data_IF_900759469098
#
_entry.id   IF_900759469098
#
_cell.length_a   1.000
_cell.length_b   1.000
_cell.length_c   1.000
_cell.angle_alpha   90.00
_cell.angle_beta   90.00
_cell.angle_gamma   90.00
#
_symmetry.space_group_name_H-M   'P 1'
#
loop_
_entity.id
_entity.type
_entity.pdbx_description
1 polymer ?
#
# COMPACT_ATOMS: atom_id res chain seq x y z
N UNK A 1 31.36 -22.46 -8.54
CA UNK A 1 30.94 -23.75 -8.70
C UNK A 1 29.78 -23.68 -8.70
N UNK A 2 29.07 -24.75 -9.80
CA UNK A 2 27.17 -25.01 -9.75
C UNK A 2 27.14 -25.05 -11.01
N UNK A 3 27.54 -26.80 -11.58
CA UNK A 3 27.72 -26.55 -12.71
C UNK A 3 26.08 -27.31 -13.06
N UNK A 4 25.01 -26.49 -13.95
CA UNK A 4 23.84 -27.04 -13.94
C UNK A 4 24.07 -28.46 -15.34
N UNK A 5 23.33 -29.05 -14.19
CA UNK A 5 23.69 -30.75 -15.13
C UNK A 5 22.55 -30.41 -16.48
N UNK A 6 23.44 -31.10 -17.66
CA UNK A 6 23.17 -30.68 -19.00
C UNK A 6 21.80 -32.00 -19.30
N UNK A 7 21.61 -32.32 -18.03
CA UNK A 7 20.31 -33.61 -18.29
C UNK A 7 19.16 -32.45 -18.30
N UNK A 8 18.83 -31.65 -17.85
CA UNK A 8 17.61 -30.89 -17.81
C UNK A 8 17.55 -30.13 -19.18
N UNK A 9 18.60 -29.34 -19.78
CA UNK A 9 18.63 -29.04 -21.48
C UNK A 9 17.97 -30.43 -22.33
N UNK A 10 18.25 -31.30 -22.08
CA UNK A 10 17.79 -32.13 -23.41
C UNK A 10 16.69 -32.72 -23.07
N UNK A 11 15.56 -32.76 -21.75
CA UNK A 11 14.17 -33.07 -21.64
C UNK A 11 13.50 -32.23 -22.19
N UNK A 12 13.86 -30.70 -22.26
CA UNK A 12 13.00 -29.28 -22.39
C UNK A 12 13.33 -28.91 -23.90
N UNK A 13 14.27 -29.74 -24.33
CA UNK A 13 14.41 -29.16 -26.28
C UNK A 13 13.84 -30.42 -26.95
N UNK A 14 13.78 -31.74 -26.91
CA UNK A 14 13.20 -32.74 -27.65
C UNK A 14 14.31 -33.56 -27.95
N UNK A 15 15.06 -33.08 -27.88
CA UNK A 15 16.48 -33.78 -28.75
C UNK A 15 17.46 -35.10 -27.88
N UNK A 16 16.77 -35.87 -27.80
CA UNK A 16 17.55 -37.10 -26.95
C UNK A 16 16.82 -38.23 -27.75
N UNK A 17 18.18 -38.60 -28.65
CA UNK A 17 18.17 -40.11 -29.52
C UNK A 17 18.40 -41.22 -28.22
N UNK A 18 17.74 -41.77 -27.22
CA UNK A 18 17.75 -43.01 -26.85
C UNK A 18 18.80 -43.82 -27.22
N UNK A 19 20.33 -43.96 -27.32
CA UNK A 19 20.76 -45.05 -27.09
C UNK A 19 20.16 -45.94 -26.17
N UNK A 20 19.68 -47.04 -26.48
CA UNK A 20 18.97 -48.23 -25.37
C UNK A 20 20.35 -48.90 -24.42
N UNK A 21 20.99 -48.03 -23.10
CA UNK A 21 21.47 -48.79 -22.13
C UNK A 21 20.49 -48.15 -21.02
N UNK A 22 20.10 -49.44 -20.50
CA UNK A 22 19.41 -49.55 -19.08
C UNK A 22 20.33 -48.76 -17.72
N UNK A 23 19.75 -47.24 -17.76
CA UNK A 23 20.65 -46.45 -16.47
C UNK A 23 19.78 -47.26 -15.01
N UNK A 24 20.47 -48.06 -14.43
CA UNK A 24 20.16 -48.13 -13.28
C UNK A 24 19.83 -46.72 -12.21
N UNK A 25 18.64 -46.71 -12.55
CA UNK A 25 18.27 -45.39 -10.85
C UNK A 25 19.00 -46.08 -9.73
N UNK A 26 20.44 -45.78 -9.30
CA UNK A 26 20.56 -45.80 -8.09
C UNK A 26 19.43 -45.58 -6.82
N UNK A 27 19.66 -45.72 -5.54
CA UNK A 27 18.43 -44.76 -4.56
C UNK A 27 18.61 -43.12 -4.88
N UNK A 28 17.82 -42.42 -4.91
CA UNK A 28 17.46 -40.90 -4.86
C UNK A 28 17.76 -40.62 -3.60
N UNK A 29 18.45 -40.10 -3.48
CA UNK A 29 18.77 -39.30 -2.01
C UNK A 29 17.42 -39.05 -1.13
N UNK A 30 17.54 -38.99 0.10
CA UNK A 30 15.66 -39.04 0.46
C UNK A 30 15.64 -37.34 0.37
N UNK A 31 16.78 -36.27 0.27
CA UNK A 31 16.34 -34.68 0.23
C UNK A 31 16.19 -34.68 -1.04
N UNK A 32 16.51 -35.27 -1.97
CA UNK A 32 16.13 -35.08 -3.49
C UNK A 32 14.87 -35.28 -4.00
N UNK A 33 14.46 -36.64 -3.38
CA UNK A 33 13.10 -37.36 -3.86
C UNK A 33 12.29 -36.20 -3.14
N UNK A 34 12.52 -35.65 -1.42
CA UNK A 34 10.83 -34.85 -1.12
C UNK A 34 11.77 -33.95 -1.67
N UNK A 35 11.99 -33.25 -2.38
CA UNK A 35 12.33 -32.20 -3.03
C UNK A 35 11.53 -32.24 -4.55
N UNK A 36 11.64 -32.89 -5.54
CA UNK A 36 10.68 -33.89 -6.40
C UNK A 36 9.17 -34.11 -5.94
N UNK A 37 9.17 -34.81 -5.12
CA UNK A 37 7.52 -34.69 -5.01
C UNK A 37 7.10 -33.08 -4.45
N UNK A 38 7.60 -32.10 -3.75
CA UNK A 38 7.44 -30.99 -3.24
C UNK A 38 7.24 -30.19 -4.43
N UNK A 39 7.82 -30.27 -5.50
CA UNK A 39 7.51 -29.34 -6.62
C UNK A 39 6.52 -29.72 -7.85
N UNK A 40 6.61 -31.74 -7.66
CA UNK A 40 4.81 -32.06 -8.26
C UNK A 40 4.01 -31.57 -7.35
N UNK A 41 4.03 -31.63 -6.17
CA UNK A 41 2.21 -31.37 -5.46
C UNK A 41 2.36 -29.08 -5.88
N UNK A 42 3.23 -28.45 -5.55
CA UNK A 42 3.17 -27.30 -6.43
C UNK A 42 2.84 -27.24 -7.54
N UNK A 43 3.27 -28.00 -8.81
CA UNK A 43 2.92 -27.72 -9.77
C UNK A 43 1.12 -28.23 -10.26
N UNK A 44 0.62 -29.12 -9.50
CA UNK A 44 -0.94 -29.47 -9.20
C UNK A 44 -1.28 -28.50 -9.03
N UNK A 45 -0.84 -27.79 -7.87
CA UNK A 45 -1.45 -26.92 -7.05
C UNK A 45 -1.66 -25.43 -7.63
N UNK A 46 -0.37 -25.33 -8.63
CA UNK A 46 -0.49 -24.06 -9.31
C UNK A 46 -1.95 -24.42 -10.47
N UNK A 47 -1.52 -25.69 -11.10
CA UNK A 47 -2.74 -25.74 -12.27
C UNK A 47 -4.15 -25.69 -11.78
N UNK A 48 -4.88 -26.52 -10.63
CA UNK A 48 -5.71 -26.86 -10.25
C UNK A 48 -6.10 -25.08 -9.79
N UNK A 49 -5.24 -24.53 -9.16
CA UNK A 49 -6.01 -23.25 -8.64
C UNK A 49 -5.72 -21.72 -10.51
N UNK A 50 -5.14 -22.50 -11.42
CA UNK A 50 -5.67 -21.92 -12.65
C UNK A 50 -6.56 -22.46 -13.50
N UNK A 51 -6.97 -23.79 -13.04
CA UNK A 51 -8.59 -24.11 -13.53
C UNK A 51 -9.55 -23.21 -12.76
N UNK A 52 -9.24 -22.92 -11.71
CA UNK A 52 -10.71 -22.52 -10.30
C UNK A 52 -10.75 -20.85 -11.09
N UNK A 53 -9.19 -20.46 -11.28
CA UNK A 53 -9.93 -18.36 -11.54
C UNK A 53 -9.81 -18.62 -13.00
N UNK A 54 -9.44 -19.62 -13.99
CA UNK A 54 -9.96 -19.39 -15.52
C UNK A 54 -11.65 -19.98 -15.19
N UNK A 55 -12.09 -20.43 -14.76
CA UNK A 55 -13.51 -20.88 -14.23
C UNK A 55 -14.74 -20.17 -14.31
N UNK A 56 -13.94 -19.09 -13.11
CA UNK A 56 -14.47 -17.85 -12.56
C UNK A 56 -14.52 -16.49 -13.87
N UNK A 57 -13.89 -16.74 -14.66
CA UNK A 57 -13.90 -15.36 -15.30
C UNK A 57 -14.10 -16.20 -16.74
N UNK A 58 -14.76 -17.38 -17.10
CA UNK A 58 -15.50 -17.60 -18.24
C UNK A 58 -16.73 -17.13 -18.50
N UNK A 59 -17.50 -16.71 -17.79
CA UNK A 59 -18.99 -16.00 -17.72
C UNK A 59 -18.60 -14.37 -18.08
N UNK A 60 -18.81 -14.19 -19.06
CA UNK A 60 -17.88 -12.52 -19.12
C UNK A 60 -19.50 -11.70 -18.43
N UNK A 61 -20.27 -12.00 -18.72
CA UNK A 61 -22.00 -11.50 -17.66
C UNK A 61 -21.88 -11.31 -16.57
N UNK A 62 -21.58 -12.36 -15.80
CA UNK A 62 -21.29 -12.98 -14.30
C UNK A 62 -20.35 -12.38 -13.58
N UNK A 63 -18.87 -12.41 -14.99
CA UNK A 63 -18.01 -11.57 -14.34
C UNK A 63 -18.44 -9.76 -14.70
N UNK A 64 -19.22 -9.42 -15.65
CA UNK A 64 -19.50 -7.65 -15.37
C UNK A 64 -20.66 -7.85 -14.49
N UNK A 65 -21.62 -7.95 -14.14
CA UNK A 65 -22.16 -8.14 -12.64
C UNK A 65 -21.53 -7.89 -11.10
N UNK A 66 -20.60 -8.84 -11.56
CA UNK A 66 -20.10 -8.94 -10.31
C UNK A 66 -18.98 -7.51 -10.00
N UNK A 67 -18.12 -7.26 -11.05
CA UNK A 67 -17.34 -6.40 -10.40
C UNK A 67 -17.97 -5.16 -10.35
N UNK A 68 -18.87 -4.64 -11.31
CA UNK A 68 -20.12 -3.27 -11.05
C UNK A 68 -20.56 -3.53 -9.71
N UNK A 69 -21.53 -4.37 -9.12
CA UNK A 69 -22.07 -4.42 -8.23
C UNK A 69 -20.91 -4.34 -6.98
N UNK A 70 -19.71 -5.37 -6.90
CA UNK A 70 -18.58 -4.96 -5.99
C UNK A 70 -18.05 -3.72 -5.70
N UNK A 71 -18.07 -2.85 -7.30
CA UNK A 71 -18.24 -0.93 -6.68
C UNK A 71 -19.18 -0.64 -5.93
N UNK A 72 -20.14 -0.59 -6.82
CA UNK A 72 -21.19 -0.13 -6.19
C UNK A 72 -21.48 -0.19 -4.66
N UNK A 73 -21.28 -1.33 -4.41
CA UNK A 73 -21.30 -1.42 -2.34
C UNK A 73 -20.56 -1.11 -1.77
N UNK A 74 -19.49 -0.72 -2.45
CA UNK A 74 -18.09 -0.53 -2.06
C UNK A 74 -17.36 1.19 -1.99
N UNK A 75 -17.83 1.55 -2.84
CA UNK A 75 -17.91 2.65 -3.31
C UNK A 75 -18.37 3.65 -2.68
N UNK A 76 -18.35 4.66 -1.69
CA UNK A 76 -19.24 6.06 -0.83
C UNK A 76 -19.15 6.82 -2.18
N UNK A 77 -18.41 7.06 -2.96
CA UNK A 77 -18.12 8.42 -3.82
C UNK A 77 -18.95 8.02 -5.27
N UNK A 78 -19.80 7.10 -5.87
CA UNK A 78 -20.49 7.10 -6.92
C UNK A 78 -20.54 8.30 -7.55
N UNK A 79 -21.26 8.51 -8.95
CA UNK A 79 -21.06 9.47 -8.82
C UNK A 79 -22.51 10.08 -8.65
N UNK A 80 -23.79 9.90 -8.63
CA UNK A 80 -25.02 9.89 -8.41
C UNK A 80 -24.76 10.50 -6.60
N UNK A 81 -24.60 9.94 -5.87
CA UNK A 81 -23.86 10.30 -4.26
C UNK A 81 -23.13 11.38 -4.35
N UNK A 82 -22.09 11.68 -5.32
CA UNK A 82 -21.33 13.00 -5.57
C UNK A 82 -21.84 13.98 -5.84
N UNK A 83 -22.85 13.79 -6.83
CA UNK A 83 -23.50 15.16 -7.90
C UNK A 83 -24.10 16.19 -6.81
N UNK A 84 -25.23 15.63 -5.68
CA UNK A 84 -25.73 16.77 -4.77
C UNK A 84 -24.81 17.39 -3.84
N UNK A 85 -23.34 16.86 -3.59
CA UNK A 85 -22.29 17.07 -2.83
C UNK A 85 -21.48 18.35 -3.51
N UNK A 86 -21.51 17.74 -5.02
CA UNK A 86 -21.19 18.94 -5.88
C UNK A 86 -21.77 20.15 -5.98
N UNK A 87 -23.06 20.09 -6.39
CA UNK A 87 -23.52 20.95 -6.71
C UNK A 87 -23.93 22.16 -5.56
N UNK A 88 -23.55 21.63 -3.85
CA UNK A 88 -24.02 22.28 -3.30
C UNK A 88 -22.55 22.93 -2.94
N UNK A 89 -21.77 22.58 -3.02
CA UNK A 89 -20.54 23.13 -2.96
C UNK A 89 -20.29 24.54 -4.27
N UNK A 90 -20.91 24.23 -5.25
CA UNK A 90 -21.01 25.06 -6.41
C UNK A 90 -21.77 26.33 -5.80
N UNK A 91 -23.00 26.28 -5.32
CA UNK A 91 -24.07 26.92 -5.11
C UNK A 91 -23.62 27.89 -3.89
N UNK A 92 -23.16 27.44 -3.21
CA UNK A 92 -22.57 27.85 -1.52
C UNK A 92 -21.49 27.24 -0.90
N UNK A 93 -20.51 27.88 -1.54
CA UNK A 93 -18.85 27.29 -1.15
C UNK A 93 -18.90 28.03 0.15
N UNK A 94 -18.33 26.99 0.62
CA UNK A 94 -17.59 27.16 1.89
C UNK A 94 -16.10 26.47 1.82
N UNK A 95 -15.32 27.17 1.62
CA UNK A 95 -13.90 27.25 1.48
C UNK A 95 -13.09 27.21 2.89
N UNK A 96 -12.31 25.82 2.80
CA UNK A 96 -11.78 25.76 3.97
C UNK A 96 -10.33 26.05 3.87
N UNK A 97 -9.37 26.99 4.86
CA UNK A 97 -7.86 27.23 4.74
C UNK A 97 -7.38 26.05 5.13
N UNK A 98 -5.90 25.63 4.53
CA UNK A 98 -5.26 24.37 3.79
C UNK A 98 -4.04 24.86 4.99
N UNK A 99 -3.65 24.01 6.28
CA UNK A 99 -2.21 24.03 6.97
C UNK A 99 -1.43 23.77 6.04
N UNK A 100 -0.08 24.47 6.36
CA UNK A 100 1.07 24.24 5.78
C UNK A 100 1.44 22.72 5.99
N UNK A 101 1.17 22.41 6.88
CA UNK A 101 2.15 20.69 7.25
C UNK A 101 1.07 19.39 6.58
N UNK A 102 0.15 19.63 5.64
CA UNK A 102 -0.56 18.58 4.67
C UNK A 102 0.20 17.65 4.34
N UNK A 103 -0.16 16.38 4.96
CA UNK A 103 0.99 14.96 4.12
C UNK A 103 -0.10 14.59 2.93
N UNK A 104 -1.27 14.69 3.32
CA UNK A 104 -2.03 14.30 1.77
C UNK A 104 -3.54 15.45 1.91
N UNK A 105 -3.96 16.06 0.25
CA UNK A 105 -4.95 16.88 0.26
C UNK A 105 -5.82 16.22 0.65
N UNK A 106 -6.93 14.98 0.30
CA UNK A 106 -7.68 14.50 0.64
C UNK A 106 -8.91 14.71 1.83
N UNK A 107 -7.46 14.94 2.91
CA UNK A 107 -8.17 15.58 4.22
C UNK A 107 -7.37 16.45 4.82
N UNK A 108 -7.78 17.83 4.32
CA UNK A 108 -7.56 18.97 4.99
C UNK A 108 -8.37 18.90 6.43
N UNK A 109 -7.79 19.20 7.51
CA UNK A 109 -7.98 19.43 8.97
C UNK A 109 -8.12 21.41 8.86
N UNK A 110 -9.46 21.86 9.30
CA UNK A 110 -9.45 23.07 9.30
C UNK A 110 -8.95 23.87 11.10
N UNK A 111 -8.50 22.46 11.78
CA UNK A 111 -8.05 23.44 13.03
C UNK A 111 -6.47 23.34 13.15
N UNK A 112 -5.95 24.47 13.47
CA UNK A 112 -4.30 24.23 14.04
C UNK A 112 -4.05 22.77 15.24
N UNK A 113 -4.52 21.70 14.78
CA UNK A 113 -4.18 20.62 15.74
C UNK A 113 -2.45 20.72 16.14
N UNK A 114 -2.30 20.79 17.59
CA UNK A 114 -1.20 21.24 18.84
C UNK A 114 -0.50 19.57 18.12
N UNK A 115 -0.05 19.71 16.97
CA UNK A 115 1.14 18.38 16.64
C UNK A 115 0.60 17.63 15.36
N UNK A 116 1.98 17.67 14.63
CA UNK A 116 1.95 16.78 13.01
C UNK A 116 1.28 15.23 13.72
N UNK A 117 1.50 15.20 14.67
CA UNK A 117 0.69 13.17 14.86
C UNK A 117 -0.97 13.22 15.18
N UNK A 118 -1.58 14.55 15.65
CA UNK A 118 -2.89 14.30 15.60
C UNK A 118 -3.42 14.16 13.90
N UNK A 119 -2.84 15.36 12.82
CA UNK A 119 -3.03 15.41 12.01
C UNK A 119 -3.01 14.12 10.99
N UNK A 120 -2.18 12.99 11.15
CA UNK A 120 -2.16 11.86 10.71
C UNK A 120 -2.84 11.17 11.23
N UNK A 121 -3.50 10.75 12.52
CA UNK A 121 -4.74 9.98 13.07
C UNK A 121 -6.00 10.22 12.54
N UNK A 122 -6.17 11.92 12.14
CA UNK A 122 -7.25 11.88 11.76
C UNK A 122 -7.68 11.67 10.18
N UNK A 123 -5.82 12.11 9.70
CA UNK A 123 -5.86 11.36 7.95
C UNK A 123 -6.15 10.33 7.87
N UNK A 124 -5.52 9.50 8.73
CA UNK A 124 -5.62 7.91 8.70
C UNK A 124 -6.89 7.63 8.71
N UNK A 125 -8.19 8.06 10.02
CA UNK A 125 -9.17 7.61 10.27
C UNK A 125 -10.11 7.94 9.64
N UNK A 126 -10.09 9.26 8.31
CA UNK A 126 -10.84 9.65 7.58
C UNK A 126 -10.67 8.82 6.14
N UNK A 127 -9.25 8.05 6.04
CA UNK A 127 -9.27 7.16 5.11
C UNK A 127 -9.48 5.67 5.13
N UNK A 128 -9.73 5.96 5.96
CA UNK A 128 -9.71 3.77 6.81
C UNK A 128 -11.17 3.48 6.28
N UNK A 129 -12.16 3.66 6.20
CA UNK A 129 -13.37 3.59 5.63
C UNK A 129 -12.80 3.61 3.76
N UNK A 130 -12.55 4.36 3.24
CA UNK A 130 -12.38 4.26 1.61
C UNK A 130 -11.03 2.87 1.45
N UNK A 131 -10.20 3.06 2.22
CA UNK A 131 -9.22 1.59 1.71
C UNK A 131 -9.36 0.46 2.10
N UNK A 132 -10.42 0.11 3.45
CA UNK A 132 -11.50 -0.95 3.73
C UNK A 132 -12.65 -1.05 2.31
N UNK A 133 -12.83 -0.21 1.60
CA UNK A 133 -13.63 -0.10 0.71
C UNK A 133 -13.01 -1.05 -0.60
N UNK A 134 -11.97 -0.50 -0.87
CA UNK A 134 -10.75 -0.86 -2.02
C UNK A 134 -10.37 -2.16 -1.48
N UNK A 135 -10.28 -2.70 -0.54
CA UNK A 135 -9.73 -3.89 -0.06
C UNK A 135 -10.82 -4.78 0.06
N UNK A 136 -12.44 -4.75 0.10
CA UNK A 136 -13.42 -5.75 0.16
C UNK A 136 -13.57 -5.41 -1.33
N UNK A 137 -13.54 -4.27 -2.34
CA UNK A 137 -14.17 -4.08 -4.17
C UNK A 137 -12.65 -5.25 -4.44
N UNK A 138 -11.77 -5.10 -4.08
CA UNK A 138 -10.50 -6.24 -4.51
C UNK A 138 -11.00 -8.18 -4.38
N UNK A 139 -11.19 -8.38 -3.33
CA UNK A 139 -11.59 -9.47 -2.71
C UNK A 139 -12.99 -10.06 -3.55
N UNK A 140 -13.48 -9.07 -4.15
CA UNK A 140 -14.94 -9.20 -5.15
C UNK A 140 -14.77 -10.04 -6.70
N UNK A 141 -13.36 -8.97 -6.48
CA UNK A 141 -13.13 -9.49 -8.17
C UNK A 141 -13.16 -10.74 -8.63
N UNK A 142 -13.42 -11.52 -9.45
CA UNK A 142 -13.23 -12.92 -9.61
C UNK A 142 -12.11 -12.84 -9.94
N UNK A 143 -12.03 -14.69 -9.31
CA UNK A 143 -10.48 -15.14 -9.47
C UNK A 143 -9.22 -14.18 -8.28
N UNK A 144 -9.99 -12.98 -7.64
CA UNK A 144 -8.64 -12.13 -6.79
C UNK A 144 -8.61 -13.38 -5.49
N UNK A 145 -9.44 -13.91 -4.50
CA UNK A 145 -8.99 -14.37 -3.75
C UNK A 145 -8.60 -15.92 -3.92
N UNK A 146 -8.88 -16.28 -4.91
CA UNK A 146 -8.01 -17.57 -5.12
C UNK A 146 -6.53 -17.66 -5.70
N UNK A 147 -6.03 -16.69 -6.05
CA UNK A 147 -4.46 -15.85 -5.74
C UNK A 147 -3.91 -16.10 -4.60
N UNK A 148 -2.28 -16.34 -4.82
CA UNK A 148 -1.76 -16.60 -3.62
C UNK A 148 -2.14 -15.26 -2.60
N UNK A 149 -1.68 -15.68 -1.58
CA UNK A 149 -1.78 -14.60 -0.56
C UNK A 149 -1.03 -13.20 -0.78
N UNK A 150 0.43 -13.90 -0.68
CA UNK A 150 1.63 -12.77 -1.08
C UNK A 150 0.88 -12.16 -2.54
N UNK A 151 1.09 -12.94 -3.66
CA UNK A 151 0.19 -11.22 -4.67
C UNK A 151 -1.04 -11.17 -4.40
N UNK A 152 -1.86 -11.34 -3.70
CA UNK A 152 -2.83 -10.35 -2.96
C UNK A 152 -2.52 -9.33 -2.36
N UNK A 153 -1.45 -9.53 -1.44
CA UNK A 153 -0.81 -8.61 -0.72
C UNK A 153 0.20 -7.40 -1.75
N UNK A 154 0.70 -8.06 -2.44
CA UNK A 154 1.48 -7.48 -3.55
C UNK A 154 0.40 -6.04 -3.85
N UNK A 155 -0.12 -6.86 -4.99
CA UNK A 155 -1.31 -5.78 -5.57
C UNK A 155 -1.71 -4.84 -4.85
N UNK A 156 -2.21 -5.24 -3.56
CA UNK A 156 -3.05 -4.46 -2.66
C UNK A 156 -2.20 -2.98 -2.37
N UNK A 157 -1.16 -3.51 -1.89
CA UNK A 157 -0.19 -2.74 -1.26
C UNK A 157 0.27 -1.30 -2.97
N UNK A 158 -0.07 -2.14 -3.96
CA UNK A 158 0.20 -1.21 -5.04
C UNK A 158 -0.27 -0.52 -5.77
N UNK A 159 -1.76 -1.30 -5.23
CA UNK A 159 -2.95 -0.22 -6.48
C UNK A 159 -3.72 0.91 -5.21
N UNK A 160 -4.01 0.19 -4.05
CA UNK A 160 -4.96 0.96 -3.08
C UNK A 160 -4.84 2.40 -3.77
N UNK A 161 -3.86 3.14 -3.66
CA UNK A 161 -4.04 4.60 -3.72
C UNK A 161 -4.40 5.39 -5.05
N UNK A 162 -4.14 3.97 -6.17
CA UNK A 162 -4.48 4.30 -7.24
C UNK A 162 -5.63 4.44 -7.79
N UNK A 163 -6.42 3.16 -7.08
CA UNK A 163 -7.79 2.90 -6.85
C UNK A 163 -8.69 3.81 -6.43
N UNK A 164 -7.68 4.54 -4.96
CA UNK A 164 -8.38 5.64 -4.53
C UNK A 164 -8.84 6.91 -5.72
N UNK A 165 -7.66 7.43 -5.96
CA UNK A 165 -7.61 8.40 -6.57
C UNK A 165 -8.48 8.15 -7.59
N UNK A 166 -8.74 7.27 -8.91
CA UNK A 166 -9.65 6.84 -9.20
C UNK A 166 -11.48 6.84 -9.23
N UNK A 167 -11.77 6.55 -7.81
CA UNK A 167 -12.92 6.82 -6.97
C UNK A 167 -13.40 8.04 -6.84
N UNK A 168 -11.99 8.63 -6.37
CA UNK A 168 -12.20 9.86 -5.88
C UNK A 168 -12.26 11.19 -6.54
N UNK A 169 -12.29 10.44 -7.88
CA UNK A 169 -11.59 12.04 -8.80
C UNK A 169 -13.21 12.77 -8.96
N UNK A 170 -14.51 11.72 -8.88
CA UNK A 170 -15.35 12.57 -9.32
C UNK A 170 -15.85 13.85 -8.18
N UNK A 171 -14.76 13.78 -7.07
CA UNK A 171 -15.20 15.17 -6.19
C UNK A 171 -14.30 16.17 -6.43
N UNK A 172 -13.53 16.38 -7.54
CA UNK A 172 -12.53 17.22 -8.30
C UNK A 172 -13.46 18.28 -9.08
N UNK A 173 -13.52 19.16 -8.74
CA UNK A 173 -14.39 20.56 -9.56
C UNK A 173 -13.50 21.71 -10.23
N UNK A 174 -13.36 20.77 -12.39
CA UNK A 174 -12.41 21.94 -12.72
C UNK A 174 -12.67 22.90 -13.21
N UNK A 175 -14.28 23.31 -12.96
CA UNK A 175 -15.10 24.66 -13.18
C UNK A 175 -14.81 25.37 -12.00
N UNK A 176 -14.56 25.13 -11.04
CA UNK A 176 -14.05 26.05 -9.82
C UNK A 176 -13.06 26.17 -9.56
N UNK A 177 -12.00 25.15 -10.29
CA UNK A 177 -10.59 24.87 -9.68
C UNK A 177 -10.44 24.61 -7.76
N UNK A 178 -11.18 23.71 -7.76
CA UNK A 178 -11.77 22.94 -6.28
C UNK A 178 -12.06 21.62 -6.17
N UNK A 179 -12.12 21.07 -4.80
CA UNK A 179 -12.28 19.37 -4.46
C UNK A 179 -12.93 19.85 -3.51
N UNK A 180 -14.12 18.35 -3.13
CA UNK A 180 -14.60 18.21 -2.05
C UNK A 180 -13.82 17.43 -1.29
N UNK A 181 -13.54 17.10 0.19
CA UNK A 181 -12.66 16.73 0.56
C UNK A 181 -13.49 15.21 1.36
N UNK A 182 -13.03 14.39 1.93
CA UNK A 182 -13.57 13.22 2.62
C UNK A 182 -14.46 13.95 3.98
N UNK A 183 -14.09 14.99 4.68
CA UNK A 183 -14.83 15.62 5.87
C UNK A 183 -16.01 16.51 5.06
N UNK A 184 -16.12 16.78 3.96
CA UNK A 184 -17.54 17.35 3.12
C UNK A 184 -17.16 18.73 2.69
N UNK A 185 -15.85 19.41 3.24
CA UNK A 185 -15.05 20.94 3.21
C UNK A 185 -14.37 20.91 1.61
N UNK A 186 -15.23 22.22 0.94
CA UNK A 186 -14.11 22.58 -0.26
C UNK A 186 -12.94 22.90 0.12
N UNK A 187 -11.88 22.49 -0.85
CA UNK A 187 -10.67 23.37 -0.76
C UNK A 187 -10.51 23.16 -2.41
N UNK A 188 -9.81 24.74 -2.72
CA UNK A 188 -9.42 25.23 -3.53
C UNK A 188 -8.33 24.64 -3.93
N UNK A 189 -8.05 24.56 -5.53
CA UNK A 189 -6.49 24.41 -6.33
C UNK A 189 -5.59 25.53 -5.37
N UNK A 190 -5.73 27.23 -5.37
CA UNK A 190 -5.13 28.07 -5.25
C UNK A 190 -4.95 28.00 -3.70
N UNK A 191 -5.80 27.50 -2.75
CA UNK A 191 -5.36 27.59 -1.26
C UNK A 191 -3.94 26.73 -0.61
N UNK A 192 -3.69 25.77 -1.69
CA UNK A 192 -2.50 24.90 -1.00
C UNK A 192 -1.14 26.00 -1.17
N UNK A 193 -0.54 26.22 -0.24
CA UNK A 193 0.57 27.21 -0.07
C UNK A 193 1.77 26.66 -0.83
N UNK A 194 2.58 27.79 -1.99
CA UNK A 194 3.49 27.06 -2.57
C UNK A 194 4.61 26.04 -2.16
N UNK A 195 4.67 26.55 -0.34
CA UNK A 195 5.99 25.72 0.14
C UNK A 195 5.14 24.61 0.97
N UNK A 196 4.37 24.26 0.72
CA UNK A 196 3.99 23.03 0.72
C UNK A 196 4.31 21.64 0.07
N UNK A 197 4.85 21.10 0.62
CA UNK A 197 5.38 19.76 0.29
C UNK A 197 4.44 18.95 -0.27
N UNK A 198 3.41 19.22 -0.52
CA UNK A 198 2.53 18.52 -0.80
C UNK A 198 1.82 19.10 -2.31
N UNK A 199 1.72 20.55 -2.22
CA UNK A 199 1.78 21.26 -3.59
C UNK A 199 1.84 20.62 -4.82
N UNK A 200 2.80 19.82 -5.30
CA UNK A 200 3.24 19.40 -6.85
C UNK A 200 1.75 17.94 -6.53
N UNK A 201 2.23 17.44 -6.15
CA UNK A 201 0.98 15.89 -5.42
C UNK A 201 -0.39 16.29 -6.15
N UNK A 202 -0.59 17.95 -5.02
CA UNK A 202 -2.07 18.01 -5.20
C UNK A 202 -2.18 18.46 -6.81
N UNK A 203 -1.69 19.00 -7.25
CA UNK A 203 -1.71 19.92 -9.05
C UNK A 203 -2.03 18.52 -9.37
N UNK A 204 -0.62 17.70 -9.76
CA UNK A 204 -0.92 16.29 -10.49
C UNK A 204 -2.69 15.72 -10.31
N UNK A 205 -2.67 15.50 -8.93
CA UNK A 205 -4.04 15.09 -9.14
C UNK A 205 -5.30 15.85 -9.45
N UNK A 206 -5.19 17.08 -9.61
CA UNK A 206 -6.12 18.01 -10.01
C UNK A 206 -6.37 17.77 -11.40
N UNK A 207 -4.86 17.37 -12.12
CA UNK A 207 -4.86 17.37 -13.97
C UNK A 207 -4.79 16.37 -13.71
N UNK A 208 -5.13 15.04 -13.33
CA UNK A 208 -5.58 13.62 -13.08
C UNK A 208 -6.91 13.72 -13.87
N UNK A 209 -7.59 14.10 -12.01
CA UNK A 209 -8.61 13.88 -11.95
C UNK A 209 -9.66 15.37 -13.55
N UNK A 210 -8.93 16.22 -13.88
CA UNK A 210 -10.07 17.15 -14.74
C UNK A 210 -9.65 15.85 -15.88
N UNK A 211 -8.77 15.32 -16.54
CA UNK A 211 -8.37 14.68 -17.24
C UNK A 211 -9.07 13.37 -17.44
N UNK A 212 -9.50 12.33 -16.53
CA UNK A 212 -10.32 11.33 -15.96
C UNK A 212 -12.03 11.54 -16.30
N UNK A 213 -12.31 12.88 -15.45
CA UNK A 213 -13.73 13.03 -15.90
C UNK A 213 -14.13 13.33 -16.95
N UNK A 214 -13.38 14.20 -18.14
CA UNK A 214 -13.65 14.36 -18.76
C UNK A 214 -13.91 13.62 -19.92
N UNK A 215 -13.55 11.96 -19.66
CA UNK A 215 -13.59 11.38 -20.26
C UNK A 215 -15.65 10.56 -20.19
N UNK A 216 -16.16 11.30 -19.07
CA UNK A 216 -17.61 11.13 -18.87
C UNK A 216 -17.97 9.31 -18.21
N UNK A 217 -16.86 8.95 -18.27
CA UNK A 217 -17.25 7.26 -17.46
C UNK A 217 -18.51 7.19 -16.68
N UNK A 218 -19.16 6.15 -16.63
CA UNK A 218 -19.84 5.59 -15.75
C UNK A 218 -19.69 4.97 -14.71
N UNK A 219 -20.23 4.63 -13.39
CA UNK A 219 -20.03 3.37 -12.18
C UNK A 219 -19.69 2.48 -12.64
N UNK A 220 -20.25 1.85 -13.35
CA UNK A 220 -19.84 0.58 -14.18
C UNK A 220 -18.73 0.59 -14.80
N UNK A 221 -18.31 1.88 -15.76
CA UNK A 221 -16.82 1.59 -15.94
C UNK A 221 -15.44 1.84 -15.54
N UNK A 222 -16.22 2.75 -14.56
CA UNK A 222 -15.48 3.42 -12.98
C UNK A 222 -14.91 1.99 -12.46
N UNK A 223 -15.63 1.23 -12.07
CA UNK A 223 -15.72 -0.34 -11.56
C UNK A 223 -14.74 -1.00 -12.25
N UNK A 224 -15.00 -1.28 -13.46
CA UNK A 224 -14.03 -1.97 -13.98
C UNK A 224 -12.36 -1.74 -14.33
N UNK A 225 -12.25 -0.20 -14.70
CA UNK A 225 -11.68 0.72 -14.68
C UNK A 225 -10.66 0.00 -12.91
N UNK A 226 -11.03 0.51 -12.31
CA UNK A 226 -10.49 0.02 -10.91
C UNK A 226 -9.99 -1.25 -10.87
N UNK A 227 -10.78 -2.21 -11.56
CA UNK A 227 -10.50 -3.45 -11.56
C UNK A 227 -9.32 -4.36 -12.44
N UNK A 228 -8.95 -3.51 -12.87
CA UNK A 228 -8.03 -3.22 -14.24
C UNK A 228 -6.99 -2.48 -13.63
N UNK A 229 -6.47 -1.80 -12.91
CA UNK A 229 -5.75 -0.89 -11.82
C UNK A 229 -5.17 -1.73 -10.74
N UNK A 230 -5.95 -2.81 -9.94
CA UNK A 230 -5.81 -3.63 -9.13
C UNK A 230 -5.01 -4.74 -9.18
N UNK A 231 -5.84 -5.54 -10.82
CA UNK A 231 -5.13 -6.53 -11.39
C UNK A 231 -4.12 -6.43 -12.30
N UNK A 232 -3.06 -5.94 -11.86
CA UNK A 232 -1.91 -5.10 -12.66
C UNK A 232 -0.47 -6.24 -12.40
N UNK A 233 -0.46 -7.02 -13.66
CA UNK A 233 1.09 -8.29 -13.51
C UNK A 233 2.42 -6.98 -13.52
N UNK A 234 2.48 -6.12 -14.07
CA UNK A 234 3.92 -5.74 -13.75
C UNK A 234 4.14 -4.95 -12.23
N UNK A 235 3.44 -5.25 -10.84
CA UNK A 235 3.94 -5.15 -9.43
C UNK A 235 4.85 -6.11 -9.62
N UNK A 236 6.20 -5.42 -8.79
CA UNK A 236 7.40 -6.28 -7.99
C UNK A 236 7.02 -6.95 -7.30
N UNK A 237 7.57 -8.36 -7.20
CA UNK A 237 7.63 -9.27 -6.48
C UNK A 237 6.32 -10.45 -6.45
N UNK A 238 5.70 -10.43 -7.67
CA UNK A 238 4.39 -11.28 -7.75
C UNK A 238 4.88 -12.46 -8.17
N UNK A 239 4.24 -13.61 -7.79
CA UNK A 239 4.64 -15.42 -8.09
C UNK A 239 4.04 -15.36 -9.28
N UNK A 240 3.03 -15.23 -10.00
CA UNK A 240 2.35 -15.47 -11.26
C UNK A 240 1.68 -14.73 -11.87
N UNK A 241 2.74 -13.52 -12.88
CA UNK A 241 2.63 -13.09 -13.39
C UNK A 241 2.13 -13.17 -14.59
N UNK A 242 1.77 -14.11 -14.76
CA UNK A 242 0.88 -15.27 -16.28
C UNK A 242 -0.02 -14.85 -16.03
N UNK A 243 -0.98 -15.86 -15.21
CA UNK A 243 -2.38 -15.99 -14.18
C UNK A 243 -2.94 -14.58 -13.90
N UNK A 244 -2.18 -13.27 -13.24
CA UNK A 244 -2.64 -12.15 -13.41
C UNK A 244 -2.76 -11.49 -14.62
N UNK A 245 -1.93 -11.65 -15.67
CA UNK A 245 -1.91 -10.43 -17.00
C UNK A 245 -2.94 -11.47 -17.67
N UNK A 246 -3.79 -12.70 -17.48
CA UNK A 246 -4.93 -12.98 -18.24
C UNK A 246 -6.10 -12.43 -17.41
N UNK A 247 -5.95 -12.72 -16.10
CA UNK A 247 -7.07 -11.61 -15.39
C UNK A 247 -7.34 -10.73 -16.06
N UNK A 248 -6.32 -9.94 -15.92
CA UNK A 248 -6.62 -8.75 -16.12
C UNK A 248 -6.70 -8.31 -17.82
N UNK A 249 -6.39 -8.77 -18.85
CA UNK A 249 -6.89 -8.90 -20.37
C UNK A 249 -8.84 -9.72 -19.94
N UNK A 250 -8.96 -10.22 -19.37
CA UNK A 250 -10.48 -10.82 -19.25
C UNK A 250 -11.45 -9.39 -18.78
N UNK A 251 -10.90 -9.00 -17.71
CA UNK A 251 -11.49 -7.81 -17.27
C UNK A 251 -11.36 -6.65 -18.08
N UNK A 252 -10.14 -6.22 -18.74
CA UNK A 252 -10.01 -5.09 -20.20
C UNK A 252 -11.11 -5.44 -21.47
N UNK A 253 -11.48 -6.90 -21.40
CA UNK A 253 -12.44 -7.14 -22.40
C UNK A 253 -13.95 -6.64 -21.72
N UNK A 254 -13.99 -7.46 -21.05
CA UNK A 254 -15.73 -6.70 -20.03
C UNK A 254 -15.77 -4.94 -20.04
N UNK A 255 -14.31 -4.12 -19.78
CA UNK A 255 -14.74 -2.76 -20.06
C UNK A 255 -15.03 -2.53 -21.42
N UNK A 256 -13.80 -2.90 -22.56
CA UNK A 256 -14.63 -2.50 -23.62
C UNK A 256 -15.51 -2.66 -24.17
N UNK A 257 -16.48 -4.11 -23.88
CA UNK A 257 -17.39 -4.45 -24.30
C UNK A 257 -18.80 -3.12 -23.67
N UNK A 258 -18.35 -2.97 -22.25
CA UNK A 258 -19.43 -1.83 -21.57
C UNK A 258 -19.20 0.02 -22.38
N UNK A 259 -17.60 0.18 -22.72
CA UNK A 259 -17.61 1.25 -23.25
C UNK A 259 -17.83 1.30 -25.11
N UNK A 260 -17.99 0.24 -25.17
CA UNK A 260 -18.31 0.26 -26.59
C UNK A 260 -19.94 0.52 -26.84
N UNK A 261 -20.69 -0.05 -25.98
CA UNK A 261 -22.20 -0.28 -25.71
C UNK A 261 -22.52 1.54 -24.80
N UNK A 262 -21.75 2.02 -24.50
CA UNK A 262 -22.20 3.19 -23.60
C UNK A 262 -22.15 4.53 -24.50
N UNK A 263 -20.69 4.14 -25.28
CA UNK A 263 -20.08 5.40 -26.31
C UNK A 263 -19.73 5.01 -27.72
N UNK A 264 -20.36 4.32 -28.36
CA UNK A 264 -20.52 4.16 -29.75
C UNK A 264 -19.54 4.64 -30.56
N UNK A 265 -20.01 5.85 -30.31
CA UNK A 265 -18.82 7.14 -31.51
C UNK A 265 -17.66 7.37 -30.92
N UNK A 266 -16.89 6.54 -30.18
CA UNK A 266 -15.87 6.52 -29.34
C UNK A 266 -14.59 5.57 -28.98
N UNK A 267 -14.90 5.46 -30.07
CA UNK A 267 -13.77 4.01 -30.63
C UNK A 267 -12.24 3.94 -30.27
N UNK A 268 -11.81 5.10 -29.72
CA UNK A 268 -10.47 5.45 -28.99
C UNK A 268 -10.59 5.46 -27.30
N UNK A 269 -12.32 5.46 -26.53
CA UNK A 269 -12.01 5.84 -25.31
C UNK A 269 -11.44 4.97 -24.19
N UNK A 270 -11.41 3.80 -24.70
CA UNK A 270 -10.62 2.62 -24.09
C UNK A 270 -9.01 2.77 -23.89
N UNK A 271 -8.87 3.06 -25.11
CA UNK A 271 -6.91 3.57 -25.17
C UNK A 271 -6.97 4.51 -24.45
N UNK A 272 -7.31 5.99 -24.68
CA UNK A 272 -6.97 6.67 -23.81
C UNK A 272 -7.31 6.63 -21.90
N UNK A 273 -8.51 6.18 -21.77
CA UNK A 273 -8.53 5.23 -20.60
C UNK A 273 -7.64 4.59 -20.12
N UNK A 274 -7.07 3.44 -20.72
CA UNK A 274 -5.47 2.41 -20.32
C UNK A 274 -4.40 3.50 -20.30
N UNK A 275 -4.24 4.75 -21.26
CA UNK A 275 -2.97 6.00 -21.04
C UNK A 275 -3.43 6.30 -19.21
N UNK A 276 -4.30 6.29 -19.01
CA UNK A 276 -4.35 6.79 -17.34
C UNK A 276 -3.59 6.10 -16.15
N UNK A 277 -3.38 4.78 -16.96
CA UNK A 277 -2.89 4.04 -15.97
C UNK A 277 -1.18 4.42 -15.49
N UNK A 278 -0.38 4.68 -16.55
CA UNK A 278 0.74 5.42 -16.12
C UNK A 278 1.01 6.57 -15.27
N UNK A 279 -0.36 7.25 -15.44
CA UNK A 279 -0.21 8.38 -14.34
C UNK A 279 -0.64 8.05 -13.48
N UNK A 280 -1.34 7.32 -13.11
CA UNK A 280 -1.50 6.72 -11.67
C UNK A 280 -0.45 6.27 -11.17
N UNK A 281 0.25 5.37 -11.81
CA UNK A 281 1.76 4.88 -11.36
C UNK A 281 3.16 6.01 -10.50
N UNK A 282 2.70 7.14 -11.41
CA UNK A 282 3.47 8.28 -11.01
C UNK A 282 3.01 8.97 -10.26
N UNK A 283 1.93 8.96 -9.95
CA UNK A 283 1.28 9.75 -8.85
C UNK A 283 1.04 9.03 -7.57
N UNK A 284 1.14 7.66 -7.84
CA UNK A 284 1.43 6.74 -6.41
C UNK A 284 2.63 6.59 -6.00
N UNK A 285 3.63 6.43 -6.79
CA UNK A 285 4.97 7.26 -6.26
C UNK A 285 5.16 8.20 -6.12
N UNK A 286 4.64 9.36 -6.42
CA UNK A 286 4.40 10.81 -5.63
C UNK A 286 3.99 10.83 -4.52
N UNK A 287 3.16 10.15 -4.02
CA UNK A 287 1.89 10.17 -3.01
C UNK A 287 2.94 9.30 -2.10
N UNK A 288 3.67 8.00 -2.13
CA UNK A 288 4.78 7.43 -1.10
C UNK A 288 5.86 7.86 -0.97
N UNK A 289 6.61 8.98 -1.92
CA UNK A 289 7.35 9.79 -1.55
C UNK A 289 6.94 10.56 -0.34
N UNK A 290 6.29 11.64 -0.65
CA UNK A 290 5.44 12.22 0.95
C UNK A 290 5.36 11.26 1.72
N UNK A 291 4.78 10.55 1.64
CA UNK A 291 4.46 10.04 2.98
C UNK A 291 5.80 9.07 3.39
N UNK A 292 6.20 9.01 3.34
CA UNK A 292 8.00 8.83 3.09
C UNK A 292 8.74 10.09 4.06
N UNK A 293 8.91 11.23 3.35
CA UNK A 293 9.46 12.14 3.55
C UNK A 293 8.36 12.88 4.96
N UNK A 294 7.18 12.96 5.47
CA UNK A 294 6.67 13.12 6.35
C UNK A 294 7.20 12.18 7.75
N UNK A 295 7.09 10.87 7.29
CA UNK A 295 7.55 9.99 8.52
C UNK A 295 9.13 10.21 8.92
N UNK A 296 9.55 10.58 8.03
CA UNK A 296 11.05 10.92 8.46
C UNK A 296 11.21 11.82 9.29
N UNK A 297 10.39 13.07 8.85
CA UNK A 297 10.73 14.40 9.52
C UNK A 297 10.33 14.08 11.08
N UNK A 298 8.83 13.30 11.00
CA UNK A 298 8.48 13.49 12.26
C UNK A 298 9.72 12.10 13.24
N UNK A 299 10.11 10.93 13.15
CA UNK A 299 11.13 10.41 13.72
C UNK A 299 12.50 11.31 14.09
N UNK A 300 12.45 12.21 12.97
CA UNK A 300 13.52 13.04 13.19
C UNK A 300 13.35 14.04 14.57
N UNK A 301 12.26 14.59 14.74
CA UNK A 301 11.93 15.36 15.59
C UNK A 301 11.52 15.43 16.50
N UNK A 302 11.41 13.34 16.85
CA UNK A 302 11.45 12.61 18.41
C UNK A 302 12.90 12.48 18.81
N UNK A 303 13.12 12.11 18.02
CA UNK A 303 15.01 11.98 17.96
C UNK A 303 15.38 13.32 18.91
N UNK A 304 15.35 14.55 18.13
CA UNK A 304 16.00 15.64 18.59
C UNK A 304 15.58 16.04 20.05
N UNK A 305 13.59 16.26 20.09
CA UNK A 305 13.64 15.97 21.87
C UNK A 305 13.94 15.10 22.50
N UNK A 306 14.43 13.74 22.05
CA UNK A 306 14.82 12.86 22.81
C UNK A 306 16.08 13.56 23.65
N UNK A 307 16.67 13.55 22.32
CA UNK A 307 17.92 13.92 23.03
C UNK A 307 18.34 15.63 23.69
N UNK A 308 16.92 16.19 23.12
CA UNK A 308 17.33 17.75 24.22
C UNK A 308 16.73 17.51 25.75
N UNK A 309 15.99 16.37 25.68
CA UNK A 309 15.54 15.95 27.35
C UNK A 309 16.91 14.98 28.04
N UNK A 310 17.65 13.98 27.06
CA UNK A 310 19.05 13.72 27.66
C UNK A 310 20.03 15.38 28.35
N UNK A 311 19.72 16.12 27.14
CA UNK A 311 20.79 16.89 27.79
C UNK A 311 20.60 18.10 28.73
N UNK A 312 19.18 18.13 28.98
CA UNK A 312 18.25 18.87 30.20
C UNK A 312 18.40 18.25 31.15
N UNK A 313 18.29 16.79 31.17
CA UNK A 313 18.26 15.77 32.26
C UNK A 313 19.66 15.49 33.07
N UNK A 314 20.88 15.31 32.24
CA UNK A 314 22.37 15.56 32.85
C UNK A 314 22.67 17.22 33.33
N UNK A 315 21.94 18.07 32.75
CA UNK A 315 22.18 18.72 33.20
C UNK A 315 22.09 19.69 34.65
N UNK A 316 20.49 18.91 34.66
CA UNK A 316 19.55 18.89 36.10
C UNK A 316 20.70 17.41 37.04
N UNK A 317 20.75 16.39 36.25
CA UNK A 317 21.66 15.64 37.51
C UNK A 317 23.30 16.09 38.09
N UNK A 318 23.88 17.05 36.94
CA UNK A 318 24.99 17.91 37.36
C UNK A 318 25.00 18.62 38.63
N UNK A 319 23.80 19.29 38.87
CA UNK A 319 23.47 20.50 39.68
C UNK A 319 22.92 19.98 40.91
N UNK A 320 22.11 18.58 41.13
CA UNK A 320 21.54 17.19 41.83
C UNK A 320 23.19 17.04 42.37
N UNK A 321 24.17 16.89 41.30
CA UNK A 321 25.32 16.31 42.59
C UNK A 321 25.97 17.23 42.90
N UNK A 322 26.16 18.44 42.62
CA UNK A 322 26.28 19.92 43.18
C UNK A 322 25.93 20.50 44.61
N UNK A 323 24.62 19.44 44.76
CA UNK A 323 24.10 19.87 46.04
C UNK A 323 23.92 18.67 46.90
N UNK A 324 24.96 17.96 46.82
CA UNK A 324 25.66 16.90 48.57
C UNK A 324 26.79 17.22 48.65
N UNK A 325 26.42 18.24 49.82
CA UNK A 325 27.76 18.41 50.60
C UNK A 325 27.66 17.11 51.51
N UNK A 326 29.58 16.81 51.33
CA UNK A 326 29.38 15.28 53.08
C UNK A 326 30.20 16.08 54.08
N UNK A 327 29.27 16.30 55.13
CA UNK A 327 29.62 17.19 56.44
C UNK A 327 31.04 16.11 57.15
N UNK A 328 32.32 16.66 57.35
CA UNK A 328 33.01 15.99 58.72
C UNK A 328 34.21 16.13 57.67
N UNK A 329 35.30 17.05 58.34
CA UNK A 329 36.34 17.34 58.15
C UNK A 329 37.46 16.13 58.99
N UNK A 330 38.99 16.83 57.54
CA UNK A 330 40.17 16.50 57.78
C UNK A 330 40.29 15.17 59.14
N UNK A 331 41.70 14.73 58.08
CA UNK A 331 42.90 15.04 58.32
C UNK A 331 44.27 14.42 57.30
N UNK A 332 45.02 14.78 56.96
CA UNK A 332 46.41 14.95 56.43
C UNK A 332 47.20 13.08 56.52
N UNK A 333 47.15 13.11 55.37
CA UNK A 333 49.10 12.74 55.44
C UNK A 333 49.74 11.80 54.06
N UNK A 334 50.28 12.68 53.43
CA UNK A 334 51.67 12.21 52.30
C UNK A 334 51.58 10.53 52.31
N UNK A 335 52.18 10.28 50.80
CA UNK A 335 53.59 9.91 50.74
C UNK A 335 53.30 8.62 49.17
N UNK A 336 53.29 8.55 48.24
CA UNK A 336 54.00 7.50 47.19
C UNK A 336 54.19 6.56 47.68
N UNK A 337 53.38 5.28 46.23
CA UNK A 337 54.42 4.51 45.63
C UNK A 337 54.44 4.11 43.93
N UNK A 338 55.12 4.05 43.06
CA UNK A 338 55.16 3.68 41.87
C UNK A 338 54.59 2.31 41.75
N UNK A 339 53.91 2.33 40.28
CA UNK A 339 54.20 0.62 39.80
C UNK A 339 53.46 0.74 38.54
N UNK A 340 54.01 1.03 37.27
CA UNK A 340 54.68 0.40 35.86
C UNK A 340 52.94 -0.11 35.43
N UNK A 341 53.15 0.05 34.22
CA UNK A 341 53.01 -0.06 32.80
C UNK A 341 51.67 -0.90 32.65
N UNK A 342 50.90 -0.80 31.43
CA UNK A 342 50.77 -1.11 30.01
C UNK A 342 50.13 -0.62 29.19
N UNK A 343 50.95 -0.11 28.28
CA UNK A 343 50.15 0.36 26.83
C UNK A 343 49.54 -1.21 25.90
N UNK A 344 47.93 -0.09 25.68
CA UNK A 344 47.28 -1.01 23.74
C UNK A 344 46.19 -0.63 24.00
N UNK A 345 45.72 0.52 23.67
CA UNK A 345 44.59 0.22 22.17
C UNK A 345 45.52 -0.11 20.89
N UNK A 346 44.71 -0.14 19.79
CA UNK A 346 43.32 -0.53 19.95
C UNK A 346 43.63 -1.88 18.84
N UNK A 347 42.44 -2.61 18.26
CA UNK A 347 42.22 -2.74 16.86
C UNK A 347 40.41 -3.52 16.92
N UNK A 348 39.83 -3.50 16.15
CA UNK A 348 38.56 -3.37 15.63
C UNK A 348 37.66 -4.69 15.75
N UNK A 349 36.41 -5.01 16.02
CA UNK A 349 36.17 -5.54 14.76
C UNK A 349 34.00 -5.49 15.22
N UNK A 350 33.47 -5.33 14.43
CA UNK A 350 32.13 -5.52 13.85
C UNK A 350 31.27 -7.18 14.76
N UNK A 351 30.40 -6.86 15.13
CA UNK A 351 29.37 -7.94 15.59
C UNK A 351 27.82 -7.66 15.27
N UNK A 352 27.18 -8.38 14.91
CA UNK A 352 26.14 -8.45 14.46
C UNK A 352 25.68 -9.35 15.76
N UNK A 353 24.63 -9.09 15.75
CA UNK A 353 23.77 -9.98 17.08
C UNK A 353 22.28 -9.96 16.21
N UNK A 354 22.02 -10.78 15.56
CA UNK A 354 20.58 -11.52 15.41
C UNK A 354 19.62 -11.32 16.29
N UNK A 355 18.21 -11.04 16.72
CA UNK A 355 17.36 -11.40 17.87
C UNK A 355 16.33 -11.89 16.91
N UNK A 356 15.57 -12.55 17.10
CA UNK A 356 14.20 -13.41 16.36
C UNK A 356 13.36 -12.96 18.02
N UNK A 357 11.76 -13.35 16.82
CA UNK A 357 10.66 -13.26 17.87
C UNK A 357 10.00 -12.23 18.44
N UNK A 358 9.09 -11.96 18.45
CA UNK A 358 7.61 -12.82 18.49
C UNK A 358 6.30 -12.43 17.27
N UNK A 359 5.36 -13.03 16.70
CA UNK A 359 4.30 -12.78 16.31
C UNK A 359 3.09 -12.54 17.17
N UNK A 360 2.24 -11.68 17.50
CA UNK A 360 0.97 -11.90 17.70
C UNK A 360 -0.31 -12.26 17.00
N UNK A 361 -0.30 -13.23 17.64
CA UNK A 361 -1.93 -13.97 17.13
C UNK A 361 -3.15 -13.50 17.90
N UNK A 362 -3.85 -12.86 17.21
CA UNK A 362 -4.95 -12.01 17.89
C UNK A 362 -6.02 -13.62 18.10
N UNK A 363 -5.73 -13.71 19.56
CA UNK A 363 -7.18 -14.89 19.81
C UNK A 363 -8.48 -14.18 19.80
N UNK A 364 -9.52 -14.75 19.51
CA UNK A 364 -10.71 -14.35 19.70
C UNK A 364 -10.75 -14.95 20.94
N UNK A 365 -11.72 -14.19 21.87
CA UNK A 365 -12.43 -14.87 22.98
C UNK A 365 -13.82 -14.17 23.28
N UNK A 366 -14.57 -15.20 22.90
CA UNK A 366 -16.26 -15.71 22.69
C UNK A 366 -16.41 -14.49 24.68
N UNK A 367 -17.25 -13.57 24.67
CA UNK A 367 -18.12 -13.23 25.65
C UNK A 367 -19.74 -13.82 25.48
N UNK A 368 -20.23 -15.14 25.66
CA UNK A 368 -21.57 -15.59 25.36
C UNK A 368 -22.16 -15.13 27.06
N UNK A 369 -23.33 -15.46 27.88
CA UNK A 369 -24.51 -14.82 28.39
C UNK A 369 -24.77 -13.43 28.44
N UNK A 370 -26.12 -13.26 28.90
CA UNK A 370 -26.56 -14.00 29.20
C UNK A 370 -28.40 -13.17 29.09
N UNK A 371 -29.57 -13.90 28.67
CA UNK A 371 -30.62 -13.43 28.66
C UNK A 371 -31.67 -12.50 29.92
N UNK A 372 -32.30 -11.88 29.47
CA UNK A 372 -33.49 -11.54 30.63
C UNK A 372 -34.33 -11.08 29.63
N UNK A 373 -35.75 -11.32 29.67
CA UNK A 373 -37.23 -11.25 29.35
C UNK A 373 -37.54 -10.12 29.81
N UNK A 374 -38.72 -9.38 29.50
CA UNK A 374 -39.80 -9.13 29.94
C UNK A 374 -40.39 -7.91 29.73
N UNK A 375 -41.58 -8.21 28.86
CA UNK A 375 -42.87 -7.55 28.39
C UNK A 375 -42.84 -6.42 27.24
#
# INVERSE_FOLDING_TARGET
MGEELPILKGILNGVVNYHNAPVRFGRVPKREKARILAAMQQSTNSRSQEKAISAELEDDQRLLGTVIRAHLDTCEFTRDKVEPMMRRARDQPSYTACPPTLACPLNPNPQPLTGQQELLQDFSKRFSPAIRGVVEFAKRIPGFALLAQDDQVTLLKAGVFEVLLVRLACMFDAQNNSMICLNGQVLKRESIHNSSNARFLMDSMFDFAERLNSLRLSDAEIGLFCSIVVIAADRPGLRNTELIERMHNKLKNALQMVINQNHPNQLGLIHELMKKIPDLRTLNTLHSEKLLAFKMTEQQQLAQQQQQQQMWGSMMAEDECNSKSPGGASTWSSSSDVTMEEVKSPLGSVSSTESMCSGEVASLNDYHHQSHHVS
#
